data_IF_306556155218
#
_entry.id   IF_306556155218
#
_cell.length_a   1.000
_cell.length_b   1.000
_cell.length_c   1.000
_cell.angle_alpha   90.00
_cell.angle_beta   90.00
_cell.angle_gamma   90.00
#
_symmetry.space_group_name_H-M   'P 1'
#
loop_
_entity.id
_entity.type
_entity.pdbx_description
1 polymer ?
#
# COMPACT_ATOMS: atom_id res chain seq x y z
N UNK A 1 5.74 35.80 -17.06
CA UNK A 1 6.47 34.71 -17.60
C UNK A 1 5.11 33.47 -16.89
N UNK A 2 4.66 32.29 -17.38
CA UNK A 2 3.20 31.70 -16.52
C UNK A 2 4.77 30.35 -16.58
N UNK A 3 4.70 30.03 -15.38
CA UNK A 3 5.54 28.90 -15.03
C UNK A 3 4.88 27.73 -15.95
N UNK A 4 5.09 26.99 -16.92
CA UNK A 4 4.33 25.65 -17.27
C UNK A 4 4.68 25.21 -16.13
N UNK A 5 4.05 24.25 -16.11
CA UNK A 5 3.73 22.64 -15.07
C UNK A 5 4.97 21.97 -16.30
N UNK A 6 5.53 20.94 -15.34
CA UNK A 6 6.16 20.03 -16.22
C UNK A 6 4.86 18.69 -16.87
N UNK A 7 4.29 18.51 -17.99
CA UNK A 7 4.40 17.46 -18.32
C UNK A 7 4.64 16.63 -18.73
N UNK A 8 4.33 15.60 -17.44
CA UNK A 8 4.98 14.00 -17.02
C UNK A 8 4.70 13.65 -18.80
N UNK A 9 5.53 12.77 -19.49
CA UNK A 9 4.87 11.80 -19.96
C UNK A 9 4.40 10.88 -18.87
N UNK A 10 2.96 10.28 -19.70
CA UNK A 10 2.28 9.04 -19.52
C UNK A 10 3.01 7.55 -19.90
N UNK A 11 4.22 7.57 -19.67
CA UNK A 11 4.64 6.18 -19.06
C UNK A 11 3.92 5.60 -18.05
N UNK A 12 3.34 3.97 -18.60
CA UNK A 12 2.64 3.26 -17.69
C UNK A 12 4.25 3.40 -16.56
N UNK A 13 3.71 3.73 -15.65
CA UNK A 13 4.88 3.58 -14.02
C UNK A 13 4.30 1.73 -13.69
N UNK A 14 6.19 1.85 -13.77
CA UNK A 14 6.59 0.07 -14.21
C UNK A 14 6.28 -0.37 -12.41
N UNK A 15 5.63 -1.43 -12.31
CA UNK A 15 5.23 -2.19 -10.82
C UNK A 15 6.60 -2.21 -10.00
N UNK A 16 7.72 -2.26 -10.65
CA UNK A 16 9.06 -1.98 -9.72
C UNK A 16 9.40 -1.01 -9.40
N UNK A 17 9.25 0.39 -9.96
CA UNK A 17 9.17 1.53 -9.67
C UNK A 17 8.22 2.19 -8.49
N UNK A 18 7.14 1.34 -8.52
CA UNK A 18 6.13 1.78 -7.59
C UNK A 18 6.60 0.65 -5.91
N UNK A 19 6.98 -0.67 -6.59
CA UNK A 19 7.74 -1.30 -5.32
C UNK A 19 8.94 -0.37 -4.36
N UNK A 20 9.89 -0.45 -5.20
CA UNK A 20 10.93 0.84 -5.21
C UNK A 20 10.67 1.91 -4.51
N UNK A 21 9.83 2.71 -4.98
CA UNK A 21 9.20 3.72 -4.14
C UNK A 21 8.61 3.59 -2.35
N UNK A 22 7.39 2.80 -2.78
CA UNK A 22 6.87 2.25 -1.71
C UNK A 22 8.08 1.66 -0.40
N UNK A 23 8.83 0.95 -1.00
CA UNK A 23 9.95 0.35 0.15
C UNK A 23 11.07 1.53 0.51
N UNK A 24 11.41 2.31 -0.40
CA UNK A 24 12.24 3.42 0.12
C UNK A 24 11.31 4.31 0.98
N UNK A 25 10.10 4.66 0.91
CA UNK A 25 9.64 5.95 1.23
C UNK A 25 8.80 5.09 2.90
N UNK A 26 8.54 4.16 2.56
CA UNK A 26 7.39 3.76 4.10
C UNK A 26 7.86 2.53 4.60
N UNK A 27 9.09 1.45 4.21
CA UNK A 27 9.52 0.66 4.48
C UNK A 27 11.20 0.86 5.37
N UNK A 28 11.74 1.73 4.35
CA UNK A 28 13.25 2.63 5.04
C UNK A 28 13.24 3.73 5.44
N UNK A 29 11.98 4.41 5.51
CA UNK A 29 11.98 6.08 5.88
C UNK A 29 12.72 6.84 4.95
N UNK A 30 13.39 6.38 3.89
CA UNK A 30 14.06 7.04 3.02
C UNK A 30 13.35 8.36 2.16
N UNK A 31 13.82 8.85 1.51
CA UNK A 31 13.42 10.15 0.80
C UNK A 31 13.94 9.22 -0.75
N UNK A 32 12.46 9.25 -1.51
CA UNK A 32 12.74 8.38 -3.02
C UNK A 32 13.41 9.59 -3.49
N UNK A 33 14.04 9.10 -4.74
CA UNK A 33 14.67 10.13 -5.52
C UNK A 33 13.81 10.36 -6.57
N UNK A 34 12.85 10.36 -7.21
CA UNK A 34 11.50 10.68 -7.83
C UNK A 34 10.34 10.44 -7.17
N UNK A 35 9.55 12.19 -7.47
CA UNK A 35 8.67 12.19 -6.54
C UNK A 35 7.27 10.72 -7.79
N UNK A 36 6.61 9.78 -7.23
CA UNK A 36 5.89 9.16 -7.51
C UNK A 36 4.30 9.48 -7.53
N UNK A 37 3.60 10.03 -8.12
CA UNK A 37 1.79 9.82 -8.60
C UNK A 37 1.12 8.62 -7.94
N UNK A 38 1.13 8.40 -6.20
CA UNK A 38 0.30 7.72 -5.16
C UNK A 38 -1.00 6.98 -5.79
N UNK A 39 -1.43 7.88 -6.10
CA UNK A 39 -2.87 8.10 -6.42
C UNK A 39 -2.89 7.04 -7.54
N UNK A 40 -2.12 7.13 -9.07
CA UNK A 40 -2.05 6.35 -10.20
C UNK A 40 -1.08 5.26 -9.85
N UNK A 41 -0.23 5.12 -9.16
CA UNK A 41 0.49 3.93 -8.87
C UNK A 41 -0.56 2.95 -7.92
N UNK A 42 -1.03 3.38 -7.03
CA UNK A 42 -2.67 2.55 -6.12
C UNK A 42 -3.32 1.65 -7.39
N UNK A 43 -3.77 2.88 -8.39
CA UNK A 43 -4.66 2.59 -9.96
C UNK A 43 -3.76 1.18 -10.43
N UNK A 44 -2.68 1.52 -10.88
CA UNK A 44 -1.85 0.08 -11.53
C UNK A 44 -1.38 -0.98 -10.41
N UNK A 45 -1.46 -0.62 -9.29
CA UNK A 45 -1.43 -2.48 -8.35
C UNK A 45 -2.88 -2.89 -8.34
N UNK A 46 -3.44 -1.93 -8.08
CA UNK A 46 -4.99 -2.23 -8.33
C UNK A 46 -5.23 -3.19 -9.67
N UNK A 47 -4.55 -2.77 -10.64
CA UNK A 47 -5.08 -3.02 -11.82
C UNK A 47 -4.56 -4.56 -11.92
N UNK A 48 -3.33 -4.25 -11.61
CA UNK A 48 -2.31 -5.67 -11.58
C UNK A 48 -2.73 -6.77 -10.66
N UNK A 49 -3.31 -6.89 -9.29
CA UNK A 49 -3.92 -7.50 -8.19
C UNK A 49 -5.19 -7.90 -8.67
N UNK A 50 -6.01 -7.26 -9.36
CA UNK A 50 -7.78 -7.72 -9.80
C UNK A 50 -7.52 -9.05 -10.76
N UNK A 51 -6.16 -8.84 -11.50
CA UNK A 51 -6.09 -10.01 -12.63
C UNK A 51 -5.87 -10.99 -12.12
N UNK A 52 -4.38 -10.72 -11.57
CA UNK A 52 -3.82 -12.07 -10.49
C UNK A 52 -4.59 -12.55 -9.24
N UNK A 53 -4.87 -12.10 -8.63
CA UNK A 53 -5.40 -12.37 -7.62
C UNK A 53 -4.05 -11.65 -6.58
N UNK A 54 -4.45 -11.27 -5.43
CA UNK A 54 -3.85 -10.89 -4.01
C UNK A 54 -3.09 -12.73 -3.55
N UNK A 55 -3.57 -13.20 -3.66
CA UNK A 55 -3.10 -14.71 -3.18
C UNK A 55 -1.55 -15.26 -3.85
N UNK A 56 -1.94 -15.08 -4.69
CA UNK A 56 -0.84 -15.39 -6.07
C UNK A 56 0.43 -14.49 -6.25
N UNK A 57 0.44 -13.18 -5.14
CA UNK A 57 1.44 -12.46 -5.29
C UNK A 57 2.33 -11.93 -3.75
N UNK A 58 3.24 -12.84 -3.62
CA UNK A 58 4.10 -12.87 -2.36
C UNK A 58 4.70 -10.96 -1.70
N UNK A 59 4.34 -10.21 -2.94
CA UNK A 59 4.92 -8.93 -2.82
C UNK A 59 3.53 -8.07 -2.88
N UNK A 60 2.22 -8.71 -2.25
CA UNK A 60 1.15 -7.90 -2.32
C UNK A 60 1.08 -7.16 -1.17
N UNK A 61 1.85 -6.87 -0.21
CA UNK A 61 2.18 -6.02 0.83
C UNK A 61 2.55 -4.44 0.64
N UNK A 62 2.93 -4.63 -0.84
CA UNK A 62 3.65 -3.06 -1.20
C UNK A 62 1.86 -2.54 -1.77
N UNK A 63 1.42 -3.08 -2.29
CA UNK A 63 -0.24 -2.79 -2.30
C UNK A 63 -0.73 -2.38 -1.34
N UNK A 64 -0.82 -3.21 0.22
CA UNK A 64 -1.57 -2.83 1.01
C UNK A 64 -0.90 -1.97 1.96
N UNK A 65 0.50 -1.52 2.19
CA UNK A 65 1.08 -0.08 2.15
C UNK A 65 0.50 0.83 1.84
N UNK A 66 0.71 1.30 0.29
CA UNK A 66 0.49 2.03 -0.26
C UNK A 66 -1.22 2.53 -0.30
N UNK A 67 -2.04 1.60 -0.44
CA UNK A 67 -4.03 1.29 0.11
C UNK A 67 -3.52 2.12 1.55
N UNK A 68 -3.15 1.91 2.17
CA UNK A 68 -3.43 2.19 4.09
C UNK A 68 -2.68 3.51 4.01
N UNK A 69 -1.41 4.10 4.07
CA UNK A 69 -0.74 5.62 3.34
C UNK A 69 -2.00 6.33 2.97
N UNK A 70 -2.23 6.04 1.85
CA UNK A 70 -3.49 6.70 0.99
C UNK A 70 -4.53 7.14 1.73
N UNK A 71 -4.95 6.12 2.75
CA UNK A 71 -6.34 6.04 3.24
C UNK A 71 -6.19 7.71 4.39
N UNK A 72 -4.67 7.71 4.68
CA UNK A 72 -4.86 9.01 5.40
C UNK A 72 -4.88 10.44 4.91
N UNK A 73 -4.71 10.04 3.58
CA UNK A 73 -4.37 11.36 2.34
C UNK A 73 -5.96 11.58 1.63
N UNK A 74 -6.99 10.67 1.75
CA UNK A 74 -8.13 10.42 1.13
C UNK A 74 -9.41 10.37 2.56
N UNK A 75 -9.83 10.62 3.50
CA UNK A 75 -10.23 10.58 4.25
C UNK A 75 -12.19 10.00 3.28
N UNK A 76 -12.67 10.46 2.33
CA UNK A 76 -13.18 10.33 1.74
C UNK A 76 -13.71 8.54 1.70
N UNK A 77 -12.18 8.31 1.24
CA UNK A 77 -12.53 7.01 0.56
C UNK A 77 -11.72 5.79 2.11
N UNK A 78 -11.10 6.31 2.62
CA UNK A 78 -10.51 5.91 3.94
C UNK A 78 -10.52 4.59 4.33
N UNK A 79 -11.89 4.29 4.61
CA UNK A 79 -12.67 2.80 4.90
C UNK A 79 -12.40 1.85 3.92
N UNK A 80 -12.60 2.58 2.44
CA UNK A 80 -12.58 1.56 1.56
C UNK A 80 -11.16 0.70 1.16
N UNK A 81 -10.63 1.87 1.51
CA UNK A 81 -8.93 1.77 1.41
C UNK A 81 -8.10 0.99 3.09
N UNK A 82 -8.69 1.28 3.67
CA UNK A 82 -8.29 0.36 4.93
C UNK A 82 -8.22 -0.65 4.32
N UNK A 83 -9.91 -1.50 4.31
CA UNK A 83 -10.30 -2.48 3.95
C UNK A 83 -9.76 -3.38 2.55
N UNK A 84 -8.92 -2.54 1.75
CA UNK A 84 -8.06 -3.26 0.85
C UNK A 84 -6.87 -3.56 1.50
N UNK A 85 -6.35 -2.75 2.22
CA UNK A 85 -4.89 -2.84 3.04
C UNK A 85 -5.33 -4.07 3.61
N UNK A 86 -6.00 -4.40 4.23
CA UNK A 86 -6.01 -5.77 5.14
C UNK A 86 -6.46 -7.19 4.70
N UNK A 87 -7.01 -6.92 2.85
CA UNK A 87 -7.15 -7.71 2.03
C UNK A 87 -5.67 -8.66 1.85
N UNK A 88 -5.07 -7.39 1.78
CA UNK A 88 -3.36 -7.33 0.92
C UNK A 88 -2.52 -7.89 2.13
N UNK A 89 -2.99 -7.47 3.49
CA UNK A 89 -1.70 -7.72 4.55
C UNK A 89 -2.08 -9.46 4.93
N UNK A 90 -3.46 -9.65 4.89
CA UNK A 90 -4.33 -11.18 4.91
C UNK A 90 -3.32 -12.00 4.22
N UNK A 91 -3.40 -11.91 2.91
CA UNK A 91 -2.76 -12.59 1.61
C UNK A 91 -1.37 -12.34 1.73
N UNK A 92 -0.70 -11.71 2.38
CA UNK A 92 0.80 -11.65 2.55
C UNK A 92 0.93 -12.46 3.76
N UNK A 93 0.32 -12.77 4.72
CA UNK A 93 0.34 -13.81 6.21
C UNK A 93 -0.27 -14.91 5.67
N UNK A 94 -0.99 -15.62 4.82
CA UNK A 94 -1.24 -16.61 4.41
C UNK A 94 -0.37 -17.19 3.34
N UNK A 95 0.51 -16.09 2.80
CA UNK A 95 1.81 -16.73 1.93
C UNK A 95 2.99 -17.01 2.77
N UNK A 96 3.63 -15.94 3.77
CA UNK A 96 4.35 -16.00 4.36
C UNK A 96 4.67 -16.83 5.46
N UNK A 97 5.78 -18.01 6.08
CA UNK A 97 5.58 -18.55 7.03
C UNK A 97 5.84 -17.60 8.38
N UNK A 98 5.27 -18.47 9.17
CA UNK A 98 5.33 -17.83 10.65
C UNK A 98 6.94 -17.42 11.15
N UNK A 99 8.20 -18.30 10.51
CA UNK A 99 9.06 -17.73 11.26
C UNK A 99 9.77 -16.11 10.36
N UNK A 100 9.25 -15.99 9.41
CA UNK A 100 9.32 -14.22 9.30
C UNK A 100 8.48 -13.59 9.09
N UNK A 101 8.35 -12.73 10.20
CA UNK A 101 7.47 -11.33 10.55
C UNK A 101 7.93 -10.26 10.26
N UNK A 102 7.00 -9.67 9.30
CA UNK A 102 8.18 -8.13 9.02
C UNK A 102 7.18 -6.72 9.56
N UNK A 103 7.63 -6.71 10.79
CA UNK A 103 7.05 -6.16 12.18
C UNK A 103 6.33 -4.60 11.38
N UNK A 104 7.07 -4.07 10.18
CA UNK A 104 6.59 -2.86 9.66
C UNK A 104 5.58 -3.52 8.99
N UNK A 105 5.07 -4.73 8.17
CA UNK A 105 3.80 -5.05 7.78
C UNK A 105 2.72 -4.92 9.07
N UNK A 106 2.95 -5.96 10.02
CA UNK A 106 2.29 -6.17 11.02
C UNK A 106 2.02 -5.08 12.03
N UNK A 107 2.50 -3.69 11.71
CA UNK A 107 2.37 -3.01 12.99
C UNK A 107 0.71 -2.02 12.10
N UNK A 108 1.12 -2.01 10.82
CA UNK A 108 0.39 -1.76 9.88
C UNK A 108 -0.83 -2.10 9.63
N UNK A 109 -0.83 -3.52 9.40
CA UNK A 109 -1.91 -4.79 9.98
C UNK A 109 -3.06 -4.50 11.16
N UNK A 110 -2.22 -4.30 12.55
CA UNK A 110 -2.78 -4.21 13.46
C UNK A 110 -3.61 -2.50 13.06
N UNK A 111 -2.84 -1.37 12.79
CA UNK A 111 -3.62 -0.21 12.92
C UNK A 111 -4.76 -0.35 11.63
N UNK A 112 -4.64 -0.69 10.83
CA UNK A 112 -5.70 -0.97 9.67
C UNK A 112 -6.56 -1.62 10.54
N UNK A 113 -6.66 -2.81 11.39
CA UNK A 113 -7.72 -3.15 12.31
C UNK A 113 -8.15 -2.83 13.27
N UNK A 114 -7.56 -1.31 14.09
CA UNK A 114 -7.84 -0.51 15.00
C UNK A 114 -8.93 0.16 14.25
N UNK A 115 -8.48 1.16 13.30
CA UNK A 115 -9.26 1.59 12.59
C UNK A 115 -10.62 1.55 11.80
N UNK A 116 -10.43 0.50 11.63
CA UNK A 116 -11.93 -0.09 11.20
C UNK A 116 -12.72 -0.73 12.33
N UNK A 117 -12.45 -0.58 13.28
CA UNK A 117 -12.96 -1.20 14.42
C UNK A 117 -13.13 -2.41 14.92
N UNK A 118 -12.10 -3.14 13.59
CA UNK A 118 -12.51 -4.65 14.09
C UNK A 118 -11.54 -5.36 15.13
N UNK A 119 -10.56 -4.96 15.71
CA UNK A 119 -10.51 -4.98 16.71
C UNK A 119 -11.10 -4.97 18.13
N UNK A 120 -12.47 -6.15 18.24
CA UNK A 120 -12.81 -5.80 19.85
C UNK A 120 -12.13 -5.42 20.96
N UNK A 121 -11.68 -4.07 21.44
CA UNK A 121 -11.72 -3.68 22.36
C UNK A 121 -12.30 -5.10 23.53
N UNK A 122 -10.81 -6.16 23.87
CA UNK A 122 -10.75 -6.66 24.92
C UNK A 122 -11.18 -5.73 26.20
N UNK A 123 -12.54 -5.62 26.83
CA UNK A 123 -12.07 -4.50 28.06
C UNK A 123 -11.04 -5.26 29.15
N UNK A 124 -10.12 -4.95 29.70
CA UNK A 124 -9.43 -5.31 30.58
C UNK A 124 -8.91 -4.05 31.87
#
# INVERSE_FOLDING_TARGET
MPLSAPDLPATPVDLTAIQHYVWTRYVEHGLPEQPLDEAQALMTLEAHHAARGLDADAECFYYGILAFERSFAEPERSTQLLRRALAAFCAYRGQTSHDFVWEAVEDRYEETLERLGVVKRAAH
#
